data_IF_353633200163
#
_entry.id   IF_353633200163
#
_cell.length_a   1.000
_cell.length_b   1.000
_cell.length_c   1.000
_cell.angle_alpha   90.00
_cell.angle_beta   90.00
_cell.angle_gamma   90.00
#
_symmetry.space_group_name_H-M   'P 1'
#
loop_
_entity.id
_entity.type
_entity.pdbx_description
1 polymer ?
#
# COMPACT_ATOMS: atom_id res chain seq x y z
N UNK A 1 -17.00 7.89 0.68
CA UNK A 1 -16.22 6.30 0.87
C UNK A 1 -17.18 5.49 2.45
N UNK A 2 -18.09 6.29 3.09
CA UNK A 2 -19.07 5.86 4.37
C UNK A 2 -20.00 4.66 3.39
N UNK A 3 -20.63 5.47 2.77
CA UNK A 3 -21.83 4.71 1.84
C UNK A 3 -21.53 3.80 0.82
N UNK A 4 -20.76 3.46 0.28
CA UNK A 4 -19.81 2.38 -0.28
C UNK A 4 -19.68 1.11 0.93
N UNK A 5 -18.99 1.40 1.93
CA UNK A 5 -18.81 0.84 2.69
C UNK A 5 -20.13 0.34 3.34
N UNK A 6 -21.47 0.95 3.20
CA UNK A 6 -22.32 0.32 3.61
C UNK A 6 -23.18 -0.92 2.45
N UNK A 7 -22.58 -0.53 1.33
CA UNK A 7 -22.77 -1.49 0.26
C UNK A 7 -22.39 -2.74 0.48
N UNK A 8 -20.65 -2.23 0.51
CA UNK A 8 -20.13 -3.41 1.33
C UNK A 8 -19.82 -4.29 2.49
N UNK A 9 -19.36 -5.00 2.84
CA UNK A 9 -19.33 -5.70 4.56
C UNK A 9 -17.79 -4.82 5.26
N UNK A 10 -18.31 -4.34 6.45
CA UNK A 10 -16.96 -3.87 7.19
C UNK A 10 -16.17 -4.65 7.27
N UNK A 11 -16.55 -6.36 7.52
CA UNK A 11 -15.77 -7.66 7.26
C UNK A 11 -14.88 -7.62 6.19
N UNK A 12 -15.22 -7.30 5.21
CA UNK A 12 -15.14 -7.63 3.79
C UNK A 12 -13.54 -6.61 4.25
N UNK A 13 -13.85 -5.85 4.49
CA UNK A 13 -12.84 -4.44 4.58
C UNK A 13 -11.37 -4.59 5.07
N UNK A 14 -12.03 -5.23 6.42
CA UNK A 14 -11.08 -5.48 7.31
C UNK A 14 -10.07 -6.89 7.11
N UNK A 15 -10.81 -7.79 5.99
CA UNK A 15 -9.92 -8.82 5.34
C UNK A 15 -9.04 -8.29 4.56
N UNK A 16 -9.52 -7.25 3.58
CA UNK A 16 -9.11 -6.27 2.37
C UNK A 16 -7.23 -5.50 3.45
N UNK A 17 -7.89 -5.44 4.50
CA UNK A 17 -6.89 -4.34 5.23
C UNK A 17 -5.38 -5.32 5.26
N UNK A 18 -5.64 -6.40 6.31
CA UNK A 18 -5.17 -7.62 6.12
C UNK A 18 -4.40 -7.93 5.14
N UNK A 19 -5.30 -8.52 4.33
CA UNK A 19 -4.33 -8.89 3.29
C UNK A 19 -3.01 -7.76 2.79
N UNK A 20 -3.20 -6.91 2.62
CA UNK A 20 -2.61 -5.44 2.34
C UNK A 20 -1.15 -5.33 3.36
N UNK A 21 -1.23 -6.27 4.37
CA UNK A 21 -0.16 -6.03 5.53
C UNK A 21 -0.18 -5.43 6.64
N UNK A 22 -1.43 -4.68 6.66
CA UNK A 22 -1.57 -4.10 8.28
C UNK A 22 -2.14 -5.12 9.24
N UNK A 23 -0.78 -5.01 10.21
CA UNK A 23 -1.08 -5.84 11.63
C UNK A 23 -1.94 -5.40 12.72
N UNK A 24 -2.10 -4.08 12.81
CA UNK A 24 -2.98 -3.54 13.82
C UNK A 24 -4.80 -3.67 13.95
N UNK A 25 -5.07 -3.97 14.67
CA UNK A 25 -6.84 -4.30 14.83
C UNK A 25 -7.40 -3.65 13.62
N UNK A 26 -8.06 -3.75 13.03
CA UNK A 26 -9.31 -3.52 12.15
C UNK A 26 -10.37 -3.79 12.57
N UNK A 27 -11.47 -2.93 13.71
CA UNK A 27 -12.59 -3.20 14.19
C UNK A 27 -13.35 -3.12 12.55
N UNK A 28 -14.31 -4.00 12.64
CA UNK A 28 -15.62 -4.25 10.99
C UNK A 28 -16.48 -3.21 11.87
N UNK A 29 -16.18 -1.80 11.36
CA UNK A 29 -17.48 -1.12 11.87
C UNK A 29 -17.27 0.26 10.85
N UNK A 30 -18.22 0.98 10.38
CA UNK A 30 -18.39 1.83 9.14
C UNK A 30 -17.72 2.77 9.03
N UNK A 31 -17.19 3.18 10.51
CA UNK A 31 -16.18 4.21 10.64
C UNK A 31 -14.47 3.98 9.90
N UNK A 32 -14.56 2.86 9.77
CA UNK A 32 -12.83 2.41 9.00
C UNK A 32 -13.01 2.58 7.75
N UNK A 33 -13.56 3.21 6.94
CA UNK A 33 -13.54 3.58 5.88
C UNK A 33 -13.02 4.84 5.45
N UNK A 34 -12.78 5.71 7.34
CA UNK A 34 -12.29 6.95 7.26
C UNK A 34 -11.03 6.52 7.83
N UNK A 35 -10.03 5.17 8.20
CA UNK A 35 -8.63 5.04 8.95
C UNK A 35 -8.71 5.78 10.05
N UNK A 36 -9.82 5.19 10.83
CA UNK A 36 -9.65 4.89 12.27
C UNK A 36 -8.22 4.64 12.93
N UNK A 37 -7.93 3.41 11.85
CA UNK A 37 -7.20 2.61 12.70
C UNK A 37 -5.33 3.38 12.16
N UNK A 38 -4.36 2.73 13.27
CA UNK A 38 -3.12 3.69 13.60
C UNK A 38 -2.14 2.49 12.33
N UNK A 39 -1.20 2.99 11.60
CA UNK A 39 -0.74 2.27 10.89
C UNK A 39 0.73 2.39 10.79
N UNK A 40 1.97 1.97 11.17
CA UNK A 40 3.28 2.42 11.05
C UNK A 40 3.17 2.74 9.23
N UNK A 41 4.41 3.81 9.39
CA UNK A 41 4.91 3.92 7.83
C UNK A 41 5.28 2.94 7.24
N UNK A 42 6.00 1.75 7.54
CA UNK A 42 6.45 0.64 7.37
C UNK A 42 5.05 -0.20 7.03
N UNK A 43 4.17 0.02 7.49
CA UNK A 43 3.03 -1.05 6.82
C UNK A 43 2.56 -0.07 5.63
N UNK A 44 2.11 0.79 5.94
CA UNK A 44 1.93 1.91 4.72
C UNK A 44 2.40 1.95 3.16
N UNK A 45 3.92 2.05 3.48
CA UNK A 45 4.84 2.12 2.35
C UNK A 45 5.04 0.61 1.64
N UNK A 46 4.73 -1.06 2.73
CA UNK A 46 4.57 -2.07 2.30
C UNK A 46 2.96 -2.16 2.01
N UNK A 47 2.27 -1.42 2.47
CA UNK A 47 0.24 -1.53 1.69
C UNK A 47 0.16 -1.08 -0.24
N UNK A 48 0.79 0.00 0.12
CA UNK A 48 1.23 0.86 -1.25
C UNK A 48 1.91 0.32 -2.37
N UNK A 49 3.24 -0.38 -2.40
CA UNK A 49 3.24 -1.23 -3.67
C UNK A 49 2.85 -2.20 -4.10
N UNK A 50 1.53 -2.71 -3.69
CA UNK A 50 0.58 -3.31 -4.31
C UNK A 50 0.39 -2.29 -6.02
N UNK A 51 -0.36 -1.35 -5.51
CA UNK A 51 -0.67 -0.77 -6.62
C UNK A 51 0.42 -0.50 -7.66
N UNK A 52 1.40 -0.37 -7.46
CA UNK A 52 2.87 -0.22 -8.61
C UNK A 52 3.24 -1.34 -8.74
N UNK A 53 2.54 -2.26 -8.12
CA UNK A 53 3.28 -3.70 -8.73
C UNK A 53 2.44 -4.69 -8.92
N UNK A 54 1.69 -3.95 -9.74
CA UNK A 54 0.56 -5.18 -10.70
C UNK A 54 -0.41 -5.93 -9.80
N UNK A 55 -0.54 -5.05 -8.49
CA UNK A 55 -1.46 -6.39 -7.33
C UNK A 55 -0.48 -6.79 -6.49
N UNK A 56 0.97 -6.71 -6.35
CA UNK A 56 2.13 -7.82 -5.52
C UNK A 56 2.48 -6.60 -4.40
N UNK A 57 2.01 -6.87 -3.24
CA UNK A 57 2.13 -6.24 -2.34
C UNK A 57 3.80 -7.11 -2.29
N UNK A 58 4.78 -5.75 -1.72
CA UNK A 58 6.18 -6.17 -1.14
C UNK A 58 6.18 -6.27 -0.18
N UNK A 59 6.70 -7.18 0.68
CA UNK A 59 7.61 -6.76 2.56
C UNK A 59 8.96 -5.45 2.66
N UNK A 60 8.59 -4.55 3.05
CA UNK A 60 9.66 -3.87 2.94
C UNK A 60 10.64 -4.56 3.76
N UNK A 61 12.19 -4.28 3.44
CA UNK A 61 13.21 -5.43 3.48
C UNK A 61 14.46 -4.19 3.76
N UNK A 62 15.59 -4.28 5.18
CA UNK A 62 16.44 -3.66 5.24
C UNK A 62 17.73 -4.11 5.08
N UNK A 63 17.94 -5.37 5.35
CA UNK A 63 19.16 -5.92 5.04
C UNK A 63 18.73 -7.37 3.88
N UNK A 64 19.44 -7.28 3.17
CA UNK A 64 19.68 -8.33 2.03
C UNK A 64 20.55 -9.47 2.24
N UNK A 65 21.74 -8.76 2.51
CA UNK A 65 22.74 -9.71 2.75
C UNK A 65 23.51 -9.71 3.84
N UNK A 66 24.18 -10.64 5.12
CA UNK A 66 25.11 -9.93 6.23
C UNK A 66 25.97 -10.99 6.08
N UNK A 67 27.35 -9.99 6.05
CA UNK A 67 28.52 -11.05 5.31
C UNK A 67 30.16 -10.88 7.09
N UNK A 68 30.63 -11.94 6.74
CA UNK A 68 31.57 -11.69 8.24
C UNK A 68 32.55 -10.69 7.22
N UNK A 69 34.19 -10.41 7.91
CA UNK A 69 34.84 -9.89 8.03
C UNK A 69 36.26 -10.82 6.61
N UNK A 70 35.96 -11.65 6.78
CA UNK A 70 36.50 -12.74 5.76
C UNK A 70 35.65 -12.51 3.99
N UNK A 71 34.84 -12.01 4.26
CA UNK A 71 33.86 -12.00 2.94
C UNK A 71 32.66 -13.46 2.86
N UNK A 72 32.77 -13.87 3.61
CA UNK A 72 31.88 -15.36 4.05
C UNK A 72 30.24 -14.74 4.16
N UNK A 73 29.39 -14.92 3.27
CA UNK A 73 28.62 -14.99 3.87
C UNK A 73 27.55 -16.23 4.50
N UNK A 74 27.09 -14.68 5.50
CA UNK A 74 26.18 -15.51 6.96
C UNK A 74 24.90 -16.07 6.71
N UNK A 75 24.20 -14.75 5.90
CA UNK A 75 22.83 -14.69 5.57
C UNK A 75 22.17 -14.08 4.69
N UNK A 76 21.74 -14.58 3.16
CA UNK A 76 20.69 -13.70 2.80
C UNK A 76 19.26 -13.44 2.68
N UNK A 77 18.38 -12.57 2.31
CA UNK A 77 17.36 -12.49 2.42
C UNK A 77 16.64 -11.89 1.76
N UNK A 78 15.19 -12.18 1.14
CA UNK A 78 14.46 -12.27 -0.43
C UNK A 78 12.95 -11.40 0.36
N UNK A 79 12.61 -10.20 -0.38
CA UNK A 79 11.16 -10.15 0.44
C UNK A 79 10.55 -10.94 0.23
N UNK A 80 9.60 -11.01 1.32
CA UNK A 80 8.34 -11.44 1.00
C UNK A 80 7.30 -11.10 -0.13
N UNK A 81 6.91 -11.24 -1.25
CA UNK A 81 5.72 -11.38 -1.97
C UNK A 81 4.36 -11.55 -1.87
N UNK A 82 3.25 -10.93 -2.08
CA UNK A 82 1.65 -11.33 -1.49
C UNK A 82 1.14 -10.42 -2.60
N UNK A 83 0.16 -11.48 -3.66
CA UNK A 83 -0.41 -11.07 -4.75
C UNK A 83 -2.08 -11.06 -3.89
N UNK A 84 -2.40 -9.33 -4.15
CA UNK A 84 -3.80 -9.07 -3.39
C UNK A 84 -5.11 -8.74 -4.53
N UNK A 85 -4.73 -8.23 -5.37
CA UNK A 85 -5.71 -8.06 -6.42
C UNK A 85 -4.52 -8.37 -8.22
N UNK A 86 -5.80 -8.64 -9.06
CA UNK A 86 -5.63 -8.48 -10.05
C UNK A 86 -4.63 -7.23 -11.12
N UNK A 87 -3.89 -7.18 -11.92
CA UNK A 87 -3.39 -6.11 -12.30
C UNK A 87 -4.16 -5.33 -13.07
N UNK A 88 -5.13 -5.59 -13.67
CA UNK A 88 -6.14 -4.48 -14.34
C UNK A 88 -7.09 -3.93 -13.01
N UNK A 89 -7.31 -3.90 -12.07
CA UNK A 89 -7.74 -3.83 -10.79
C UNK A 89 -6.62 -2.67 -10.48
N UNK A 90 -5.11 -2.87 -10.40
CA UNK A 90 -4.25 -1.86 -9.90
C UNK A 90 -4.14 -1.12 -10.80
N UNK A 91 -4.23 -1.00 -12.19
CA UNK A 91 -3.92 -0.05 -13.31
C UNK A 91 -5.47 1.32 -12.98
N UNK A 92 -6.80 0.43 -12.48
CA UNK A 92 -7.91 1.62 -12.39
C UNK A 92 -7.54 2.35 -10.70
N UNK A 93 -7.24 1.50 -9.98
CA UNK A 93 -5.97 1.91 -8.46
C UNK A 93 -5.29 3.40 -8.63
N UNK A 94 -4.27 2.51 -9.57
CA UNK A 94 -3.10 3.71 -10.18
C UNK A 94 -4.08 5.25 -10.64
N UNK A 95 -4.82 4.65 -11.77
CA UNK A 95 -5.41 6.10 -12.47
C UNK A 95 -6.47 6.99 -11.43
N UNK A 96 -6.96 6.12 -10.33
CA UNK A 96 -7.87 6.85 -9.48
C UNK A 96 -6.84 7.87 -8.74
N UNK A 97 -5.97 7.23 -7.92
CA UNK A 97 -4.83 8.11 -7.42
C UNK A 97 -3.69 9.12 -8.10
N UNK A 98 -4.10 9.29 -9.95
CA UNK A 98 -3.26 10.09 -9.99
C UNK A 98 -4.17 11.23 -10.43
N UNK A 99 -5.42 11.27 -10.65
CA UNK A 99 -6.94 11.71 -9.82
C UNK A 99 -6.21 12.69 -9.10
N UNK A 100 -6.02 11.90 -8.13
CA UNK A 100 -5.91 13.22 -6.33
C UNK A 100 -4.80 13.89 -6.95
N UNK A 101 -3.65 13.93 -7.26
CA UNK A 101 -2.65 14.26 -7.29
C UNK A 101 -2.83 15.67 -8.65
N UNK A 102 -3.79 15.19 -9.64
CA UNK A 102 -3.90 16.40 -11.18
C UNK A 102 -4.94 17.33 -10.86
N UNK A 103 -5.87 16.66 -10.07
CA UNK A 103 -6.97 17.86 -9.63
C UNK A 103 -7.57 18.09 -8.08
N UNK A 104 -7.14 16.59 -7.66
CA UNK A 104 -7.51 16.43 -5.82
C UNK A 104 -7.09 17.04 -5.18
N UNK A 105 -6.74 16.85 -3.76
CA UNK A 105 -6.32 17.13 -2.45
C UNK A 105 -4.75 17.10 -2.83
N UNK A 106 -3.91 16.18 -3.95
CA UNK A 106 -2.59 16.17 -3.78
C UNK A 106 -1.96 17.36 -5.14
N UNK A 107 -3.02 17.62 -5.58
CA UNK A 107 -2.42 19.13 -6.74
C UNK A 107 -1.47 20.18 -6.29
N UNK A 108 -1.25 20.37 -5.35
CA UNK A 108 0.36 21.06 -4.99
C UNK A 108 0.95 20.59 -5.53
N UNK A 109 1.13 18.97 -5.83
CA UNK A 109 2.57 18.24 -6.10
C UNK A 109 2.91 19.05 -7.66
N UNK A 110 1.84 19.77 -8.52
CA UNK A 110 1.45 20.22 -9.83
C UNK A 110 2.21 21.32 -10.03
N UNK A 111 1.47 22.24 -8.83
CA UNK A 111 1.61 23.62 -9.34
C UNK A 111 2.50 24.43 -8.24
N UNK A 112 3.10 23.84 -7.08
CA UNK A 112 4.02 24.35 -6.33
C UNK A 112 5.11 23.88 -6.74
N UNK A 113 4.99 22.73 -7.13
CA UNK A 113 6.20 22.18 -6.90
C UNK A 113 6.95 21.81 -8.32
N UNK A 114 6.05 21.93 -9.14
CA UNK A 114 6.52 21.60 -10.96
C UNK A 114 6.45 20.10 -10.83
N UNK A 115 6.72 19.33 -10.63
CA UNK A 115 6.54 17.85 -10.72
C UNK A 115 5.83 17.74 -12.16
N UNK A 116 6.39 17.86 -13.22
CA UNK A 116 6.09 17.12 -14.30
C UNK A 116 6.10 15.96 -15.14
N UNK A 117 5.87 14.67 -14.03
CA UNK A 117 5.81 13.35 -14.72
C UNK A 117 4.40 12.93 -14.61
N UNK A 118 4.02 12.12 -16.08
CA UNK A 118 3.08 11.11 -15.78
C UNK A 118 3.34 9.92 -14.98
N UNK A 119 3.40 9.50 -13.73
CA UNK A 119 2.83 9.07 -12.30
C UNK A 119 1.91 7.92 -13.78
#
# INVERSE_FOLDING_TARGET
TAYLMKLFSPYAFARLLSSFGLKTPAPPVVSLALGPNEASVSEMVGAYTAFVHKGIRIDPMLVTRIEDSYGNVVATFVPNMHEIFSESTSYKMLDMLKGVVDGGTGNRLRWRYNLKGQM
#
